data_IF_036140372623
#
_entry.id   IF_036140372623
#
_cell.length_a   1.000
_cell.length_b   1.000
_cell.length_c   1.000
_cell.angle_alpha   90.00
_cell.angle_beta   90.00
_cell.angle_gamma   90.00
#
_symmetry.space_group_name_H-M   'P 1'
#
loop_
_entity.id
_entity.type
_entity.pdbx_description
1 polymer ?
#
# COMPACT_ATOMS: atom_id res chain seq x y z
N UNK A 1 15.97 0.82 -2.93
CA UNK A 1 14.82 0.52 -2.17
C UNK A 1 14.99 -1.04 -1.59
N UNK A 2 15.19 -1.31 -0.02
CA UNK A 2 15.61 -2.59 0.35
C UNK A 2 14.51 -3.57 -0.19
N UNK A 3 15.13 -4.35 -0.55
CA UNK A 3 13.59 -5.64 -1.40
C UNK A 3 13.55 -6.61 0.00
N UNK A 4 12.34 -5.84 0.40
CA UNK A 4 11.92 -6.46 1.04
C UNK A 4 10.97 -7.79 0.93
N UNK A 5 11.17 -8.85 1.66
CA UNK A 5 10.54 -10.13 1.11
C UNK A 5 9.15 -9.85 1.14
N UNK A 6 8.75 -10.29 0.10
CA UNK A 6 7.09 -10.49 0.01
C UNK A 6 6.47 -11.40 1.13
N UNK A 7 5.18 -11.05 1.79
CA UNK A 7 4.18 -11.64 2.50
C UNK A 7 3.74 -12.69 1.33
N UNK A 8 3.15 -13.61 2.20
CA UNK A 8 1.98 -14.37 1.12
C UNK A 8 0.39 -13.65 0.92
N UNK A 9 0.27 -12.54 1.94
CA UNK A 9 -0.65 -11.64 1.88
C UNK A 9 -0.54 -10.36 1.00
N UNK A 10 0.67 -10.13 0.31
CA UNK A 10 0.93 -9.48 -0.43
C UNK A 10 -0.06 -9.54 -2.12
N UNK A 11 0.09 -8.50 -2.61
CA UNK A 11 -0.64 -8.30 -3.97
C UNK A 11 -0.05 -8.71 -4.88
N UNK A 12 -0.18 -9.78 -6.13
CA UNK A 12 0.41 -10.21 -7.17
C UNK A 12 0.06 -9.12 -7.86
N UNK A 13 1.19 -8.63 -9.40
CA UNK A 13 1.15 -8.04 -10.15
C UNK A 13 -0.29 -7.53 -10.86
N UNK A 14 -0.59 -8.95 -11.71
CA UNK A 14 -2.40 -8.88 -12.00
C UNK A 14 -3.13 -8.03 -11.10
N UNK A 15 -3.04 -8.80 -10.02
CA UNK A 15 -4.50 -7.96 -8.88
C UNK A 15 -3.93 -6.25 -8.82
N UNK A 16 -2.71 -5.97 -8.71
CA UNK A 16 -2.17 -4.56 -8.41
C UNK A 16 -2.70 -3.66 -9.50
N UNK A 17 -2.56 -4.36 -10.75
CA UNK A 17 -2.91 -3.21 -12.31
C UNK A 17 -4.30 -3.38 -12.05
N UNK A 18 -5.16 -3.68 -11.69
CA UNK A 18 -6.49 -3.67 -11.34
C UNK A 18 -6.67 -2.21 -10.89
N UNK A 19 -5.99 -2.34 -9.47
CA UNK A 19 -6.25 -1.74 -8.22
C UNK A 19 -5.56 -0.57 -8.63
N UNK A 20 -4.33 -0.26 -9.22
CA UNK A 20 -3.61 1.02 -8.65
C UNK A 20 -4.01 2.28 -10.21
N UNK A 21 -4.92 1.93 -11.14
CA UNK A 21 -5.64 2.86 -11.55
C UNK A 21 -6.57 3.78 -10.50
N UNK A 22 -7.49 3.47 -9.80
CA UNK A 22 -8.73 3.62 -8.87
C UNK A 22 -7.27 4.38 -7.49
N UNK A 23 -6.85 3.94 -7.12
CA UNK A 23 -5.83 4.45 -6.21
C UNK A 23 -4.97 5.85 -6.31
N UNK A 24 -4.26 5.53 -7.98
CA UNK A 24 -3.69 6.90 -8.13
C UNK A 24 -4.82 7.95 -8.37
N UNK A 25 -5.80 7.93 -9.12
CA UNK A 25 -6.43 8.70 -9.24
C UNK A 25 -7.33 9.78 -7.41
N UNK A 26 -7.52 8.70 -6.73
CA UNK A 26 -8.15 8.91 -5.67
C UNK A 26 -7.00 10.03 -5.03
N UNK A 27 -5.36 9.78 -4.96
CA UNK A 27 -4.77 10.16 -4.72
C UNK A 27 -4.28 11.63 -5.22
N UNK A 28 -4.48 11.52 -6.80
CA UNK A 28 -4.10 12.75 -7.32
C UNK A 28 -5.27 13.71 -7.23
N UNK A 29 -6.63 13.36 -7.35
CA UNK A 29 -7.69 14.10 -6.56
C UNK A 29 -7.42 14.96 -5.50
N UNK A 30 -6.98 13.89 -4.09
CA UNK A 30 -7.11 14.37 -3.06
C UNK A 30 -5.83 15.03 -2.50
N UNK A 31 -4.83 15.35 -3.68
CA UNK A 31 -3.32 16.37 -3.78
C UNK A 31 -3.74 17.52 -3.84
N UNK A 32 -4.52 17.07 -5.16
CA UNK A 32 -5.19 18.07 -6.13
C UNK A 32 -6.64 19.22 -4.97
N UNK A 33 -6.46 18.65 -4.06
CA UNK A 33 -7.77 19.72 -3.15
C UNK A 33 -7.08 19.95 -1.63
N UNK A 34 -5.78 19.63 -1.58
CA UNK A 34 -4.71 19.38 -0.19
C UNK A 34 -4.28 20.94 -0.22
N UNK A 35 -4.54 21.99 0.65
CA UNK A 35 -4.17 23.39 1.15
C UNK A 35 -2.85 22.64 1.22
N UNK A 36 -1.17 23.16 0.49
CA UNK A 36 0.04 22.40 0.36
C UNK A 36 0.92 22.74 1.89
N UNK A 37 -0.10 22.42 2.63
CA UNK A 37 0.54 21.81 4.00
C UNK A 37 0.45 20.33 4.67
N UNK A 38 0.96 20.29 5.66
CA UNK A 38 1.76 19.12 6.15
C UNK A 38 2.38 18.22 5.50
N UNK A 39 2.32 16.77 5.96
CA UNK A 39 3.51 16.06 5.72
C UNK A 39 2.86 15.15 3.87
N UNK A 40 4.31 14.94 3.57
CA UNK A 40 3.59 14.74 2.17
C UNK A 40 3.62 12.99 2.40
N UNK A 41 3.30 12.30 1.14
CA UNK A 41 2.85 10.82 1.49
C UNK A 41 4.39 9.96 1.33
N UNK A 42 4.92 9.37 2.39
CA UNK A 42 6.38 8.65 1.71
C UNK A 42 6.34 7.15 1.26
N UNK A 43 5.07 6.58 1.00
CA UNK A 43 4.76 5.28 1.31
C UNK A 43 4.15 5.29 0.06
N UNK A 44 4.83 3.98 -0.85
CA UNK A 44 4.01 3.56 -2.17
C UNK A 44 2.33 3.25 -1.83
N UNK A 45 1.53 3.71 -3.13
CA UNK A 45 0.21 2.65 -2.63
C UNK A 45 0.41 1.32 -2.24
N UNK A 46 1.10 0.90 -3.17
CA UNK A 46 0.91 -0.95 -2.98
C UNK A 46 1.35 -1.22 -1.63
N UNK A 47 2.51 -0.56 -0.85
CA UNK A 47 2.92 -0.79 0.01
C UNK A 47 1.97 -0.88 1.18
N UNK A 48 1.29 0.52 1.16
CA UNK A 48 -0.11 0.82 1.74
C UNK A 48 -0.80 -0.47 1.66
N UNK A 49 -1.74 -0.59 0.67
CA UNK A 49 -2.31 -2.05 -0.10
C UNK A 49 -2.04 -3.19 1.18
N UNK A 50 -0.64 -3.62 0.70
CA UNK A 50 -0.20 -4.95 1.31
C UNK A 50 0.16 -4.94 2.51
N UNK A 51 0.38 -3.59 3.55
CA UNK A 51 0.09 -3.75 4.94
C UNK A 51 -1.69 -3.36 5.07
N UNK A 52 -2.31 -2.96 4.41
CA UNK A 52 -3.93 -3.31 5.13
C UNK A 52 -4.50 -4.77 4.90
N UNK A 53 -3.79 -5.42 3.90
CA UNK A 53 -3.90 -6.53 3.31
C UNK A 53 -3.56 -8.15 4.51
N UNK A 54 -2.63 -7.23 5.02
CA UNK A 54 -1.78 -8.35 5.91
C UNK A 54 -1.93 -8.42 7.21
N UNK A 55 -2.89 -6.91 7.61
CA UNK A 55 -3.67 -6.93 9.01
C UNK A 55 -4.83 -7.83 8.70
N UNK A 56 -5.61 -7.64 7.46
CA UNK A 56 -7.18 -7.76 7.07
C UNK A 56 -7.21 -9.75 6.87
N UNK A 57 -5.77 -10.04 6.55
CA UNK A 57 -5.77 -11.53 6.35
C UNK A 57 -5.29 -12.81 7.12
N UNK A 58 -4.56 -11.40 7.93
CA UNK A 58 -3.71 -12.68 8.99
C UNK A 58 -3.96 -11.94 10.49
N UNK A 59 -4.20 -11.29 10.63
CA UNK A 59 -5.06 -10.92 11.95
C UNK A 59 -3.92 -10.16 12.93
N UNK A 60 -2.46 -9.89 12.06
CA UNK A 60 -1.11 -9.51 12.76
C UNK A 60 -0.71 -10.76 13.03
N UNK A 61 -0.18 -11.84 12.40
CA UNK A 61 0.42 -13.17 13.16
C UNK A 61 1.45 -13.28 13.27
N UNK A 62 2.22 -13.30 14.54
CA UNK A 62 3.49 -14.12 15.00
C UNK A 62 4.58 -14.41 13.56
N UNK A 63 3.51 -15.40 13.10
CA UNK A 63 4.55 -16.28 11.78
C UNK A 63 4.53 -15.09 10.62
N UNK A 64 4.05 -13.66 10.03
CA UNK A 64 4.21 -12.94 9.00
C UNK A 64 5.21 -11.46 9.63
N UNK A 65 6.03 -11.62 10.78
CA UNK A 65 6.85 -10.40 11.18
C UNK A 65 7.36 -9.84 9.91
N UNK A 66 8.08 -8.60 9.96
CA UNK A 66 8.96 -8.46 9.02
C UNK A 66 10.45 -9.05 9.42
N UNK A 67 10.48 -9.75 7.49
CA UNK A 67 12.25 -9.88 7.23
C UNK A 67 12.83 -8.80 6.72
#
# INVERSE_FOLDING_TARGET
MTTRRMYPSDLFDARWKLLEPVLSAWRFERRGRALDFGRPPRHDLREIMNAILYVDRTGCQWAYLPH
#
